data_IF_401360466842
#
_entry.id   IF_401360466842
#
_cell.length_a   1.000
_cell.length_b   1.000
_cell.length_c   1.000
_cell.angle_alpha   90.00
_cell.angle_beta   90.00
_cell.angle_gamma   90.00
#
_symmetry.space_group_name_H-M   'P 1'
#
loop_
_entity.id
_entity.type
_entity.pdbx_description
1 polymer ?
2 non-polymer ?
#
# COMPACT_ATOMS: atom_id res chain seq x y z
N UNK A 1 14.42 -14.36 -0.20
CA UNK A 1 13.35 -15.26 -0.66
C UNK A 1 12.00 -14.73 -0.21
N UNK A 2 11.88 -14.42 1.07
CA UNK A 2 10.67 -13.84 1.60
C UNK A 2 10.68 -12.37 1.22
N UNK A 3 9.85 -12.02 0.29
CA UNK A 3 9.83 -10.68 -0.22
C UNK A 3 8.98 -9.77 0.68
N UNK A 4 9.53 -9.47 1.87
CA UNK A 4 8.89 -8.59 2.82
C UNK A 4 8.76 -7.24 2.15
N UNK A 5 7.57 -6.73 2.07
CA UNK A 5 7.30 -5.52 1.32
C UNK A 5 7.90 -4.35 2.10
N UNK A 6 8.83 -3.67 1.47
CA UNK A 6 9.51 -2.56 2.10
C UNK A 6 8.88 -1.23 1.68
N UNK A 7 9.42 -0.15 2.20
CA UNK A 7 8.96 1.17 1.86
C UNK A 7 9.24 1.43 0.36
N UNK A 8 10.38 0.92 -0.11
CA UNK A 8 10.79 1.08 -1.50
C UNK A 8 9.88 0.29 -2.44
N UNK A 9 9.45 -0.89 -1.99
CA UNK A 9 8.53 -1.72 -2.80
C UNK A 9 7.19 -1.04 -2.87
N UNK A 10 6.75 -0.50 -1.73
CA UNK A 10 5.47 0.17 -1.65
C UNK A 10 5.48 1.42 -2.50
N UNK A 11 6.60 2.13 -2.49
CA UNK A 11 6.76 3.36 -3.29
C UNK A 11 6.54 3.05 -4.77
N UNK A 12 6.87 1.86 -5.19
CA UNK A 12 6.63 1.43 -6.54
C UNK A 12 5.16 1.05 -6.70
N UNK A 13 4.75 0.05 -5.93
CA UNK A 13 3.42 -0.58 -6.03
C UNK A 13 2.25 0.37 -5.84
N UNK A 14 2.42 1.35 -4.96
CA UNK A 14 1.38 2.32 -4.71
C UNK A 14 1.11 3.11 -6.00
N UNK A 15 2.19 3.45 -6.70
CA UNK A 15 2.12 4.20 -7.96
C UNK A 15 1.53 3.33 -9.07
N UNK A 16 1.77 2.05 -8.96
CA UNK A 16 1.32 1.07 -9.96
C UNK A 16 -0.19 0.85 -9.88
N UNK A 17 -0.80 1.40 -8.87
CA UNK A 17 -2.20 1.26 -8.69
C UNK A 17 -2.90 2.62 -8.87
N UNK A 18 -2.16 3.60 -9.34
CA UNK A 18 -2.68 4.93 -9.59
C UNK A 18 -2.41 5.29 -11.03
N UNK A 19 -3.44 5.62 -11.76
CA UNK A 19 -3.30 5.89 -13.17
C UNK A 19 -3.24 7.37 -13.50
N UNK A 20 -4.26 8.10 -13.11
CA UNK A 20 -4.37 9.51 -13.48
C UNK A 20 -3.81 10.40 -12.41
N UNK A 21 -3.50 9.79 -11.33
CA UNK A 21 -2.89 10.45 -10.25
C UNK A 21 -1.41 10.20 -10.35
N UNK A 22 -0.83 10.88 -11.28
CA UNK A 22 0.56 10.81 -11.52
C UNK A 22 1.17 12.15 -11.24
N UNK A 23 2.24 12.14 -10.52
CA UNK A 23 2.93 13.36 -10.26
C UNK A 23 2.82 13.81 -8.84
N UNK A 24 2.65 12.88 -7.94
CA UNK A 24 2.60 13.21 -6.55
C UNK A 24 4.03 13.18 -5.97
N UNK A 25 4.17 13.17 -4.67
CA UNK A 25 5.48 13.01 -4.10
C UNK A 25 5.44 11.89 -3.15
N UNK A 26 6.23 10.90 -3.43
CA UNK A 26 6.26 9.74 -2.63
C UNK A 26 7.72 9.48 -2.27
N UNK A 27 8.53 10.52 -2.31
CA UNK A 27 9.95 10.34 -2.14
C UNK A 27 10.47 11.06 -0.91
N UNK A 28 9.73 12.01 -0.47
CA UNK A 28 10.12 12.79 0.69
C UNK A 28 9.48 12.30 1.94
N UNK A 29 9.69 11.01 2.22
CA UNK A 29 9.11 10.29 3.39
C UNK A 29 7.58 10.31 3.36
N UNK A 30 7.03 9.30 2.78
CA UNK A 30 5.59 9.20 2.65
C UNK A 30 5.04 8.22 3.65
N UNK A 31 5.93 7.60 4.41
CA UNK A 31 5.57 6.47 5.27
C UNK A 31 4.62 6.89 6.40
N UNK A 32 4.82 8.07 6.95
CA UNK A 32 3.95 8.59 8.02
C UNK A 32 3.07 9.69 7.53
N UNK A 33 3.04 9.88 6.24
CA UNK A 33 2.23 10.91 5.64
C UNK A 33 0.85 10.30 5.42
N UNK A 34 -0.16 11.08 5.21
CA UNK A 34 -1.49 10.50 5.10
C UNK A 34 -1.85 10.31 3.65
N UNK A 35 -2.73 9.35 3.36
CA UNK A 35 -3.15 9.10 1.98
C UNK A 35 -3.77 10.32 1.30
N UNK A 36 -4.36 11.21 2.08
CA UNK A 36 -4.95 12.43 1.56
C UNK A 36 -3.85 13.40 1.07
N UNK A 37 -2.67 13.32 1.67
CA UNK A 37 -1.58 14.22 1.35
C UNK A 37 -0.92 13.74 0.10
N UNK A 38 -0.86 12.44 -0.04
CA UNK A 38 -0.24 11.84 -1.20
C UNK A 38 -1.23 11.71 -2.38
N UNK A 39 -2.38 12.36 -2.23
CA UNK A 39 -3.40 12.40 -3.29
C UNK A 39 -3.98 11.05 -3.64
N UNK A 40 -4.21 10.22 -2.66
CA UNK A 40 -4.75 8.93 -2.92
C UNK A 40 -6.23 8.85 -2.73
N UNK A 41 -6.85 8.23 -3.69
CA UNK A 41 -8.28 8.06 -3.70
C UNK A 41 -8.66 6.89 -2.81
N UNK A 42 -9.91 6.73 -2.61
CA UNK A 42 -10.48 5.75 -1.76
C UNK A 42 -10.44 4.42 -2.51
N UNK A 43 -10.86 4.47 -3.77
CA UNK A 43 -10.91 3.30 -4.64
C UNK A 43 -9.51 2.86 -5.01
N UNK A 44 -8.64 3.85 -5.21
CA UNK A 44 -7.25 3.63 -5.56
C UNK A 44 -6.54 2.78 -4.54
N UNK A 45 -6.88 2.95 -3.27
CA UNK A 45 -6.26 2.18 -2.23
C UNK A 45 -6.77 0.73 -2.22
N UNK A 46 -8.06 0.56 -2.52
CA UNK A 46 -8.67 -0.80 -2.58
C UNK A 46 -7.96 -1.58 -3.66
N UNK A 47 -7.75 -0.89 -4.73
CA UNK A 47 -7.03 -1.33 -5.88
C UNK A 47 -5.55 -1.63 -5.55
N UNK A 48 -4.90 -0.71 -4.84
CA UNK A 48 -3.53 -0.88 -4.36
C UNK A 48 -3.41 -2.18 -3.54
N UNK A 49 -4.36 -2.37 -2.66
CA UNK A 49 -4.40 -3.52 -1.78
C UNK A 49 -4.54 -4.80 -2.59
N UNK A 50 -5.54 -4.83 -3.48
CA UNK A 50 -5.81 -5.99 -4.35
C UNK A 50 -4.59 -6.35 -5.18
N UNK A 51 -3.88 -5.34 -5.65
CA UNK A 51 -2.66 -5.49 -6.42
C UNK A 51 -1.63 -6.25 -5.59
N UNK A 52 -1.44 -5.80 -4.37
CA UNK A 52 -0.48 -6.38 -3.46
C UNK A 52 -0.91 -7.79 -3.04
N UNK A 53 -2.21 -7.97 -2.81
CA UNK A 53 -2.77 -9.26 -2.45
C UNK A 53 -2.41 -10.31 -3.51
N UNK A 54 -2.66 -9.97 -4.75
CA UNK A 54 -2.48 -10.90 -5.84
C UNK A 54 -0.99 -11.12 -6.17
N UNK A 55 -0.15 -10.12 -5.97
CA UNK A 55 1.26 -10.28 -6.26
C UNK A 55 2.01 -11.05 -5.17
N UNK A 56 1.80 -10.66 -3.93
CA UNK A 56 2.57 -11.26 -2.84
C UNK A 56 1.90 -12.49 -2.26
N UNK A 57 0.63 -12.68 -2.56
CA UNK A 57 -0.08 -13.84 -2.06
C UNK A 57 -0.61 -13.60 -0.66
N UNK A 58 -1.39 -12.56 -0.51
CA UNK A 58 -1.98 -12.19 0.77
C UNK A 58 -3.43 -11.83 0.55
N UNK A 59 -4.09 -11.33 1.57
CA UNK A 59 -5.42 -10.84 1.45
C UNK A 59 -5.69 -9.80 2.52
N UNK A 60 -6.42 -8.77 2.16
CA UNK A 60 -6.81 -7.70 3.06
C UNK A 60 -8.28 -7.39 2.81
N UNK A 61 -9.12 -7.39 3.87
CA UNK A 61 -10.50 -6.95 3.75
C UNK A 61 -10.55 -5.53 3.19
N UNK A 62 -11.38 -5.31 2.19
CA UNK A 62 -11.39 -4.04 1.45
C UNK A 62 -11.74 -2.84 2.33
N UNK A 63 -12.53 -3.05 3.37
CA UNK A 63 -12.88 -1.96 4.28
C UNK A 63 -11.68 -1.57 5.14
N UNK A 64 -10.81 -2.55 5.39
CA UNK A 64 -9.63 -2.31 6.24
C UNK A 64 -8.60 -1.47 5.49
N UNK A 65 -8.72 -1.47 4.17
CA UNK A 65 -7.88 -0.66 3.34
C UNK A 65 -8.24 0.80 3.52
N UNK A 66 -9.51 1.03 3.76
CA UNK A 66 -9.99 2.37 3.98
C UNK A 66 -9.86 2.78 5.45
N UNK A 67 -9.43 1.85 6.28
CA UNK A 67 -9.26 2.11 7.69
C UNK A 67 -7.85 2.61 7.99
N UNK A 68 -6.95 2.44 7.05
CA UNK A 68 -5.58 2.89 7.25
C UNK A 68 -5.47 4.38 6.98
N UNK A 69 -4.51 5.02 7.60
CA UNK A 69 -4.35 6.46 7.49
C UNK A 69 -3.06 6.76 6.80
N UNK A 70 -2.05 6.07 7.25
CA UNK A 70 -0.72 6.23 6.76
C UNK A 70 -0.26 4.93 6.08
N UNK A 71 0.58 5.02 5.04
CA UNK A 71 1.09 3.87 4.28
C UNK A 71 1.71 2.77 5.14
N UNK A 72 2.28 3.14 6.30
CA UNK A 72 2.92 2.14 7.16
C UNK A 72 1.91 1.10 7.67
N UNK A 73 0.67 1.54 7.83
CA UNK A 73 -0.38 0.67 8.33
C UNK A 73 -0.81 -0.32 7.25
N UNK A 74 -0.84 0.17 6.02
CA UNK A 74 -1.19 -0.65 4.86
C UNK A 74 -0.10 -1.71 4.68
N UNK A 75 1.11 -1.23 4.79
CA UNK A 75 2.31 -2.02 4.68
C UNK A 75 2.32 -3.11 5.75
N UNK A 76 1.85 -2.74 6.94
CA UNK A 76 1.74 -3.63 8.09
C UNK A 76 0.74 -4.73 7.82
N UNK A 77 -0.32 -4.39 7.13
CA UNK A 77 -1.35 -5.33 6.76
C UNK A 77 -0.79 -6.41 5.83
N UNK A 78 -0.05 -5.96 4.83
CA UNK A 78 0.58 -6.85 3.87
C UNK A 78 1.54 -7.79 4.59
N UNK A 79 2.57 -7.22 5.19
CA UNK A 79 3.61 -8.02 5.86
C UNK A 79 3.06 -8.86 6.99
N UNK A 80 1.99 -8.38 7.60
CA UNK A 80 1.33 -9.13 8.66
C UNK A 80 0.77 -10.44 8.12
N UNK A 81 0.02 -10.35 7.03
CA UNK A 81 -0.60 -11.51 6.41
C UNK A 81 0.47 -12.40 5.76
N UNK A 82 1.51 -11.75 5.27
CA UNK A 82 2.64 -12.42 4.66
C UNK A 82 3.37 -13.26 5.70
N UNK A 83 3.55 -12.70 6.88
CA UNK A 83 4.21 -13.39 7.97
C UNK A 83 3.37 -14.55 8.50
N UNK A 84 2.07 -14.54 8.20
CA UNK A 84 1.18 -15.62 8.55
C UNK A 84 1.35 -16.78 7.56
N UNK A 85 1.74 -16.45 6.34
CA UNK A 85 2.02 -17.46 5.33
C UNK A 85 3.43 -18.01 5.57
N UNK A 86 4.28 -17.14 6.12
CA UNK A 86 5.62 -17.44 6.55
C UNK A 86 6.50 -17.85 5.40
X LIG B 1 -13.72 6.20 0.33
X LIG B 1 -14.30 7.31 -0.62
X LIG B 1 -13.28 6.63 1.75
X LIG B 1 -14.80 5.10 0.47
X LIG B 1 -15.25 4.41 -0.76
X LIG B 1 -16.17 3.22 -0.43
X LIG B 1 -16.54 2.55 -1.76
X LIG B 1 -15.41 2.21 0.44
X LIG B 1 -17.48 3.67 0.35
X LIG B 1 -18.25 2.53 0.78
X LIG B 1 -18.41 4.61 -0.46
X LIG B 1 -17.98 5.38 -1.33
X LIG B 1 -19.67 4.53 -0.14
X LIG B 1 -20.73 5.33 -0.76
X LIG B 1 -21.82 4.47 -1.41
X LIG B 1 -21.38 3.79 -2.72
X LIG B 1 -22.10 2.94 -3.27
X LIG B 1 -20.20 4.17 -3.20
X LIG B 1 -19.57 3.67 -4.41
X LIG B 1 -18.39 4.52 -4.79
X LIG B 1 -17.22 3.90 -6.03
X LIG B 1 -17.57 2.24 -6.73
X LIG B 1 -18.80 1.49 -6.25
X LIG B 1 -19.10 0.04 -6.85
X LIG B 1 -20.13 -0.52 -6.44
X LIG B 1 -18.26 -0.74 -7.93
X LIG B 1 -17.00 -0.13 -8.50
X LIG B 1 -16.32 -1.07 -9.49
X LIG B 1 -15.04 -0.52 -10.13
X LIG B 1 -14.41 -1.20 -10.94
X LIG B 1 -14.56 0.87 -9.73
X LIG B 1 -15.78 5.12 -1.37
X LIG B 1 -14.38 4.05 -1.29
X LIG B 1 -17.05 3.27 -2.37
X LIG B 1 -17.19 1.70 -1.58
X LIG B 1 -15.65 2.23 -2.26
X LIG B 1 -14.55 1.85 -0.10
X LIG B 1 -16.05 1.38 0.68
X LIG B 1 -15.09 2.70 1.35
X LIG B 1 -17.19 4.19 1.24
X LIG B 1 -18.76 2.21 0.02
X LIG B 1 -19.92 3.90 0.58
X LIG B 1 -21.21 5.90 0.03
X LIG B 1 -20.30 5.99 -1.49
X LIG B 1 -22.18 3.74 -0.71
X LIG B 1 -22.65 5.13 -1.63
X LIG B 1 -19.68 4.84 -2.70
X LIG B 1 -19.20 2.68 -4.17
X LIG B 1 -20.30 3.61 -5.20
X LIG B 1 -17.82 4.65 -3.88
X LIG B 1 -18.73 5.48 -5.15
X LIG B 1 -17.64 2.35 -7.80
X LIG B 1 -16.70 1.64 -6.51
X LIG B 1 -19.65 2.12 -6.43
X LIG B 1 -18.70 1.36 -5.19
X LIG B 1 -18.93 -0.98 -8.74
X LIG B 1 -17.96 -1.68 -7.49
X LIG B 1 -16.31 0.10 -7.71
X LIG B 1 -17.25 0.78 -9.03
X LIG B 1 -17.03 -1.31 -10.28
X LIG B 1 -16.08 -1.99 -8.97
X LIG B 1 -14.66 0.99 -8.66
X LIG B 1 -15.17 1.61 -10.24
X LIG B 1 -13.53 0.97 -10.03
#
# INVERSE_FOLDING_TARGET
MATLLTTDDLRRALVESAGETDGTDLSGDFLDLRFEDIGYDSLALMETAARLESRYGVSIPDDVAGRVDTPRELLDLINGALAEAA
SDO P24 O26 O23 O27 C28 C29 C30 C31 C32 O33 C34 O35 N36 C37 C38 C39 O40 N41 C42 C43 S1 C1 C2 C3 O3 C4 C5 C6 C7 O7 C8 H28A H28B H30A H30B H30C H31A H31B H31C H32A H33A H36A H37A H37B H38A H38B H41A H42A H42B H43A H43B H1A H1B H2A H2B H4A H4B H5A H5B H6A H6B H8A H8B H8C
#
